data_IF_872396112473
#
_entry.id   IF_872396112473
#
_cell.length_a   1.000
_cell.length_b   1.000
_cell.length_c   1.000
_cell.angle_alpha   90.00
_cell.angle_beta   90.00
_cell.angle_gamma   90.00
#
_symmetry.space_group_name_H-M   'P 1'
#
loop_
_entity.id
_entity.type
_entity.pdbx_description
1 polymer ?
#
# COMPACT_ATOMS: atom_id res chain seq x y z
N UNK A 1 21.26 12.18 5.00
CA UNK A 1 20.23 11.88 5.18
C UNK A 1 20.31 10.84 5.14
N UNK A 2 19.30 9.93 6.49
CA UNK A 2 18.76 8.88 6.17
C UNK A 2 18.34 8.71 5.12
N UNK A 3 18.45 7.45 4.13
CA UNK A 3 17.57 6.90 2.59
C UNK A 3 16.33 6.01 3.46
N UNK A 4 15.07 6.65 3.13
CA UNK A 4 13.83 6.11 3.36
C UNK A 4 13.81 4.77 2.63
N UNK A 5 12.90 3.82 3.09
CA UNK A 5 12.69 2.52 2.93
C UNK A 5 11.43 2.34 2.25
N UNK A 6 11.09 1.53 0.99
CA UNK A 6 9.60 1.12 1.13
C UNK A 6 9.78 -0.06 0.89
N UNK A 7 8.93 -0.66 1.56
CA UNK A 7 8.39 -1.97 1.79
C UNK A 7 7.38 -2.36 0.92
N UNK A 8 6.94 -3.48 0.23
CA UNK A 8 5.91 -3.68 -0.62
C UNK A 8 6.00 -5.13 -0.26
N UNK A 9 4.44 -5.57 0.41
CA UNK A 9 3.67 -6.46 0.89
C UNK A 9 3.05 -7.14 -0.71
N UNK A 10 3.34 -7.90 -1.17
CA UNK A 10 2.30 -9.27 -2.47
C UNK A 10 2.19 -10.45 -1.97
N UNK A 11 1.02 -10.72 -2.42
CA UNK A 11 1.02 -12.27 -2.40
C UNK A 11 -0.88 -12.64 -2.19
N UNK A 12 -1.26 -13.97 -2.42
CA UNK A 12 -2.14 -14.23 -2.17
C UNK A 12 -3.35 -13.73 -1.11
N UNK A 13 -4.15 -13.66 -0.78
CA UNK A 13 -5.29 -13.09 0.11
C UNK A 13 -5.14 -14.37 1.22
N UNK A 14 -5.22 -13.51 2.05
CA UNK A 14 -5.03 -14.79 3.72
C UNK A 14 -3.40 -15.36 3.84
N UNK A 15 -2.50 -15.18 3.36
CA UNK A 15 -1.40 -15.97 3.78
C UNK A 15 -0.69 -14.92 4.99
N UNK A 16 -1.03 -13.83 6.03
CA UNK A 16 -0.26 -13.49 6.24
C UNK A 16 0.51 -12.01 5.82
N UNK A 17 0.20 -11.95 4.86
CA UNK A 17 0.81 -10.48 4.66
C UNK A 17 0.45 -9.00 5.34
N UNK A 18 -0.22 -8.69 5.88
CA UNK A 18 -0.64 -8.12 7.02
C UNK A 18 -0.45 -7.88 7.94
N UNK A 19 -0.58 -9.16 8.35
CA UNK A 19 0.18 -9.55 9.96
C UNK A 19 1.75 -9.14 9.83
N UNK A 20 2.89 -9.37 8.88
CA UNK A 20 3.32 -8.71 8.77
C UNK A 20 4.38 -7.50 8.51
N UNK A 21 3.49 -6.82 7.30
CA UNK A 21 3.35 -5.61 7.55
C UNK A 21 2.93 -4.53 8.69
N UNK A 22 2.20 -4.80 9.15
CA UNK A 22 2.02 -4.22 10.45
C UNK A 22 2.91 -4.43 11.91
N UNK A 23 3.81 -5.42 11.63
CA UNK A 23 4.84 -5.84 12.66
C UNK A 23 6.07 -5.05 11.79
N UNK A 24 6.66 -4.76 10.76
CA UNK A 24 7.65 -3.74 10.29
C UNK A 24 7.55 -2.37 9.87
N UNK A 25 5.74 -1.89 10.27
CA UNK A 25 5.25 -0.64 10.61
C UNK A 25 5.73 -0.16 12.02
N UNK A 26 5.71 -1.03 12.36
CA UNK A 26 6.31 -0.69 13.96
C UNK A 26 7.49 -0.62 14.57
N UNK A 27 8.31 -1.65 13.80
CA UNK A 27 9.98 -1.75 13.84
C UNK A 27 10.36 -0.86 13.38
N UNK A 28 10.32 -0.26 11.94
CA UNK A 28 10.94 1.09 11.01
C UNK A 28 10.03 2.79 11.28
N UNK A 29 9.01 2.31 12.16
CA UNK A 29 8.10 3.77 12.25
C UNK A 29 8.14 4.21 10.77
N UNK A 30 7.18 3.57 10.19
CA UNK A 30 6.89 3.54 8.83
C UNK A 30 4.83 4.15 8.61
N UNK A 31 4.98 5.04 7.61
CA UNK A 31 3.71 5.00 7.19
C UNK A 31 2.93 3.76 6.59
N UNK A 32 1.84 3.53 6.89
CA UNK A 32 0.98 2.07 6.46
C UNK A 32 0.20 1.98 5.52
N UNK A 33 0.32 2.12 4.37
CA UNK A 33 -1.10 2.31 2.92
C UNK A 33 -1.39 0.55 2.78
N UNK A 34 -2.68 0.70 3.35
CA UNK A 34 -3.32 -0.69 2.41
C UNK A 34 -4.24 -0.52 1.65
N UNK A 35 -4.25 -1.21 -0.06
CA UNK A 35 -4.86 -0.49 -0.82
C UNK A 35 -5.58 -1.12 -0.69
N UNK A 36 -6.66 -2.06 -0.57
CA UNK A 36 -7.68 -2.47 -0.27
C UNK A 36 -8.81 -1.64 0.52
N UNK A 37 -8.10 -1.07 1.31
CA UNK A 37 -8.84 0.23 2.31
C UNK A 37 -8.91 1.35 1.16
N UNK A 38 -8.30 1.57 0.80
CA UNK A 38 -7.78 2.82 -0.10
C UNK A 38 -9.05 2.45 -1.20
N UNK A 39 -9.15 1.53 -2.18
CA UNK A 39 -10.20 0.80 -3.08
C UNK A 39 -11.37 1.45 -2.30
N UNK A 40 -11.36 0.28 -1.29
CA UNK A 40 -13.01 0.14 -0.52
C UNK A 40 -13.19 1.84 0.00
N UNK A 41 -12.33 2.74 0.39
CA UNK A 41 -12.75 4.26 0.55
C UNK A 41 -13.13 4.83 -0.99
N UNK A 42 -12.81 4.82 -2.21
CA UNK A 42 -12.73 5.26 -3.48
C UNK A 42 -14.53 4.62 -3.95
N UNK A 43 -15.03 3.50 -3.56
CA UNK A 43 -16.16 2.87 -3.80
C UNK A 43 -16.86 3.83 -3.17
N UNK A 44 -16.91 3.78 -1.96
CA UNK A 44 -18.02 4.28 -0.52
C UNK A 44 -18.23 5.93 -1.06
N UNK A 45 -17.30 6.52 -0.95
CA UNK A 45 -17.25 7.79 -1.33
C UNK A 45 -17.40 8.33 -2.68
N UNK A 46 -16.92 7.94 -4.03
CA UNK A 46 -17.17 8.40 -5.02
C UNK A 46 -18.52 7.67 -5.99
N UNK A 47 -18.56 6.16 -5.43
CA UNK A 47 -19.36 5.25 -6.26
C UNK A 47 -18.75 5.30 -7.83
N UNK A 48 -17.81 4.73 -7.31
CA UNK A 48 -17.13 4.43 -8.95
C UNK A 48 -16.80 2.95 -8.74
N UNK A 49 -16.29 2.26 -9.81
CA UNK A 49 -15.76 0.91 -10.04
C UNK A 49 -14.44 1.11 -9.95
N UNK A 50 -13.51 0.87 -9.36
CA UNK A 50 -12.29 1.21 -8.89
C UNK A 50 -11.38 -0.42 -9.30
N UNK A 51 -10.78 0.07 -10.84
CA UNK A 51 -9.63 -1.00 -11.49
C UNK A 51 -8.34 -0.37 -11.28
N UNK A 52 -7.82 0.23 -11.43
CA UNK A 52 -6.08 0.86 -10.69
C UNK A 52 -6.53 1.85 -9.90
N UNK A 53 -7.33 2.96 -9.69
CA UNK A 53 -7.20 4.14 -8.89
C UNK A 53 -7.03 3.97 -7.87
N UNK A 54 -6.82 3.01 -6.80
CA UNK A 54 -6.64 2.88 -5.91
C UNK A 54 -4.60 2.70 -5.55
N UNK A 55 -4.37 1.64 -6.59
CA UNK A 55 -2.94 1.55 -6.28
C UNK A 55 -2.20 3.13 -7.07
N UNK A 56 -2.72 3.93 -8.12
CA UNK A 56 -2.27 5.16 -8.61
C UNK A 56 -2.63 5.68 -7.47
N UNK A 57 -3.64 6.10 -6.75
CA UNK A 57 -3.06 7.09 -5.90
C UNK A 57 -2.57 6.74 -4.74
N UNK A 58 -2.10 5.45 -4.43
CA UNK A 58 -1.48 4.85 -3.05
C UNK A 58 -0.15 5.18 -3.76
N UNK A 59 0.54 5.12 -4.94
CA UNK A 59 1.81 5.58 -5.36
C UNK A 59 2.23 6.83 -5.16
N UNK A 60 1.20 7.79 -4.77
CA UNK A 60 1.35 9.34 -5.10
C UNK A 60 1.70 9.27 -3.63
N UNK A 61 0.85 8.98 -2.20
CA UNK A 61 0.93 9.01 -1.30
C UNK A 61 2.45 8.49 -0.82
N UNK A 62 2.70 7.26 -1.32
CA UNK A 62 4.08 6.73 -0.79
C UNK A 62 4.91 7.52 -1.60
N UNK A 63 5.09 8.01 -2.58
CA UNK A 63 6.09 8.78 -2.85
C UNK A 63 6.31 10.51 -2.04
N UNK A 64 4.92 11.08 -2.03
CA UNK A 64 4.96 11.67 -0.53
C UNK A 64 5.97 11.90 0.68
N UNK A 65 5.78 10.35 0.94
CA UNK A 65 6.06 9.91 2.73
C UNK A 65 7.90 9.91 2.15
N UNK A 66 7.95 9.37 0.96
CA UNK A 66 9.53 9.09 0.83
C UNK A 66 10.45 10.30 0.92
N UNK A 67 9.29 11.33 -0.04
CA UNK A 67 10.81 12.28 -0.28
C UNK A 67 10.35 13.31 0.89
N UNK A 68 9.90 13.22 1.53
CA UNK A 68 9.85 13.80 3.51
C UNK A 68 11.12 13.01 3.74
N UNK A 69 11.26 11.48 3.40
CA UNK A 69 12.19 11.17 4.43
C UNK A 69 11.70 10.20 5.43
N UNK A 70 10.31 9.64 5.16
CA UNK A 70 9.59 8.69 5.65
C UNK A 70 9.77 7.42 5.39
N UNK A 71 9.89 6.00 6.30
CA UNK A 71 9.68 4.85 5.60
C UNK A 71 8.07 4.69 5.36
N UNK A 72 8.05 3.85 3.95
CA UNK A 72 6.50 3.50 3.58
C UNK A 72 6.35 2.13 3.92
N UNK A 73 5.22 1.08 4.21
CA UNK A 73 4.90 0.07 3.80
C UNK A 73 3.38 -0.11 3.09
N UNK A 74 3.92 -0.37 1.69
CA UNK A 74 2.56 -0.54 0.91
C UNK A 74 1.84 -1.98 1.31
N UNK A 75 0.97 -2.41 1.62
CA UNK A 75 0.41 -3.50 1.83
C UNK A 75 -0.88 -3.87 0.07
N UNK A 76 -0.85 -4.94 -0.57
CA UNK A 76 -1.38 -5.05 -1.68
C UNK A 76 -1.27 -6.41 -1.92
N UNK A 77 -2.14 -6.73 -2.68
CA UNK A 77 -2.36 -8.10 -3.43
C UNK A 77 -1.21 -8.48 -4.56
N UNK A 78 -1.17 -7.35 -5.31
CA UNK A 78 0.03 -6.43 -6.36
C UNK A 78 -0.30 -7.97 -7.60
N UNK A 79 -1.79 -7.62 -8.28
CA UNK A 79 -2.28 -8.43 -9.32
C UNK A 79 -0.79 -7.79 -10.52
N UNK A 80 -0.55 -9.32 -11.11
CA UNK A 80 -0.04 -9.01 -12.15
C UNK A 80 -0.80 -9.08 -13.11
N UNK A 81 -1.13 -8.16 -14.63
CA UNK A 81 -2.06 -8.17 -15.48
C UNK A 81 -1.86 -9.47 -16.34
N UNK A 82 -0.74 -10.46 -16.05
CA UNK A 82 -1.03 -11.78 -16.41
C UNK A 82 -1.79 -12.96 -16.07
N UNK A 83 -2.60 -12.48 -14.83
CA UNK A 83 -3.32 -13.81 -14.40
C UNK A 83 -5.22 -13.07 -13.85
N UNK A 84 -5.38 -13.02 -14.82
CA UNK A 84 -6.80 -12.32 -14.43
C UNK A 84 -7.74 -12.23 -16.39
#
# INVERSE_FOLDING_TARGET
>A
MNKAILFIFSGLPAVGKSTLAKSVVKHFGAAYLRIDTIEQGLKDLCRINVEGEGYRLTYRIAADNLQLGNNVVADCCNPIELTR
#
